data_IF_344854542599
#
_entry.id   IF_344854542599
#
_cell.length_a   1.000
_cell.length_b   1.000
_cell.length_c   1.000
_cell.angle_alpha   90.00
_cell.angle_beta   90.00
_cell.angle_gamma   90.00
#
_symmetry.space_group_name_H-M   'P 1'
#
loop_
_entity.id
_entity.type
_entity.pdbx_description
1 polymer ?
#
# COMPACT_ATOMS: atom_id res chain seq x y z
N UNK A 1 -23.31 13.01 -2.52
CA UNK A 1 -21.81 12.67 -2.53
C UNK A 1 -22.09 12.67 -0.67
N UNK A 2 -22.12 11.19 -0.49
CA UNK A 2 -22.14 11.25 0.74
C UNK A 2 -19.88 11.34 1.57
N UNK A 3 -19.84 12.13 1.93
CA UNK A 3 -18.28 12.27 2.25
C UNK A 3 -18.04 11.39 3.45
N UNK A 4 -17.51 10.01 2.86
CA UNK A 4 -16.68 9.11 2.92
C UNK A 4 -15.62 9.89 4.17
N UNK A 5 -15.53 9.41 5.62
CA UNK A 5 -15.14 10.10 6.55
C UNK A 5 -13.47 9.56 6.37
N UNK A 6 -12.62 10.18 6.55
CA UNK A 6 -11.32 10.41 6.83
C UNK A 6 -10.64 9.79 7.53
N UNK A 7 -9.59 8.93 7.62
CA UNK A 7 -8.97 7.79 8.52
C UNK A 7 -7.58 8.39 8.62
N UNK A 8 -7.22 8.78 9.97
CA UNK A 8 -5.78 8.76 10.19
C UNK A 8 -4.75 7.70 9.97
N UNK A 9 -3.82 7.99 8.97
CA UNK A 9 -3.05 7.55 8.29
C UNK A 9 -1.90 6.97 9.37
N UNK A 10 -1.74 5.34 9.19
CA UNK A 10 -1.24 4.32 9.81
C UNK A 10 -2.44 3.72 10.78
N UNK A 11 -3.13 4.39 11.20
CA UNK A 11 -3.84 3.53 12.01
C UNK A 11 -4.66 1.95 11.45
N UNK A 12 -5.10 1.22 12.19
CA UNK A 12 -5.57 -0.23 11.55
C UNK A 12 -6.88 -0.09 11.00
N UNK A 13 -7.58 0.84 11.18
CA UNK A 13 -8.57 1.16 10.04
C UNK A 13 -8.37 1.84 8.62
N UNK A 14 -7.18 2.56 8.79
CA UNK A 14 -6.62 3.22 8.08
C UNK A 14 -6.29 2.17 6.95
N UNK A 15 -5.40 1.30 7.12
CA UNK A 15 -4.79 -0.19 6.75
C UNK A 15 -6.09 -0.65 6.09
N UNK A 16 -7.00 -0.78 7.10
CA UNK A 16 -8.18 -1.80 6.74
C UNK A 16 -8.85 -1.23 5.31
N UNK A 17 -9.14 -0.10 5.15
CA UNK A 17 -9.45 1.07 4.33
C UNK A 17 -8.80 0.29 2.76
N UNK A 18 -7.32 1.00 3.21
CA UNK A 18 -6.19 0.50 2.32
C UNK A 18 -6.31 -0.87 1.06
N UNK A 19 -6.74 -2.20 2.17
CA UNK A 19 -6.71 -3.41 1.61
C UNK A 19 -7.64 -3.47 1.15
N UNK A 20 -9.06 -2.84 1.64
CA UNK A 20 -10.61 -3.09 0.87
C UNK A 20 -10.73 -2.47 0.04
N UNK A 21 -9.50 -1.10 -1.02
CA UNK A 21 -10.00 0.25 -1.87
C UNK A 21 -8.96 -1.29 -3.07
N UNK A 22 -7.79 -1.78 -2.50
CA UNK A 22 -6.92 -2.72 -3.04
C UNK A 22 -7.86 -3.82 -3.97
N UNK A 23 -8.42 -4.45 -2.78
CA UNK A 23 -9.09 -5.58 -3.10
C UNK A 23 -10.13 -5.18 -4.30
N UNK A 24 -10.89 -4.06 -4.44
CA UNK A 24 -12.09 -3.80 -4.87
C UNK A 24 -11.34 -3.46 -6.28
N UNK A 25 -10.51 -2.15 -6.48
CA UNK A 25 -10.05 -2.61 -7.53
C UNK A 25 -8.94 -3.77 -8.34
N UNK A 26 -8.56 -4.32 -7.72
CA UNK A 26 -8.01 -5.64 -8.34
C UNK A 26 -8.90 -6.41 -8.93
N UNK A 27 -10.36 -6.77 -8.43
CA UNK A 27 -11.49 -7.47 -8.44
C UNK A 27 -12.04 -6.70 -10.30
N UNK A 28 -12.15 -5.74 -10.11
CA UNK A 28 -12.70 -4.75 -10.68
C UNK A 28 -11.75 -4.91 -12.22
N UNK A 29 -10.22 -5.15 -12.31
CA UNK A 29 -9.57 -5.15 -13.20
C UNK A 29 -9.32 -6.50 -14.24
N UNK A 30 -10.14 -7.47 -13.90
CA UNK A 30 -10.29 -8.86 -14.34
C UNK A 30 -9.09 -9.43 -14.04
N UNK A 31 -8.71 -9.70 -13.47
CA UNK A 31 -7.35 -10.37 -13.05
C UNK A 31 -7.17 -12.01 -14.03
N UNK A 32 -6.05 -12.21 -14.28
CA UNK A 32 -6.17 -13.35 -14.73
C UNK A 32 -6.45 -14.50 -13.64
N UNK A 33 -7.34 -15.80 -13.82
CA UNK A 33 -7.94 -17.03 -13.04
C UNK A 33 -6.43 -17.18 -12.15
N UNK A 34 -5.38 -17.72 -13.14
CA UNK A 34 -3.94 -18.33 -12.42
C UNK A 34 -3.08 -17.21 -12.21
N UNK A 35 -3.19 -15.90 -12.11
CA UNK A 35 -2.40 -15.07 -11.19
C UNK A 35 -2.07 -15.40 -9.92
N UNK A 36 -1.05 -15.18 -9.45
CA UNK A 36 -0.52 -15.31 -8.60
C UNK A 36 0.79 -14.46 -8.10
N UNK A 37 0.54 -13.72 -7.23
CA UNK A 37 1.33 -12.24 -6.73
C UNK A 37 1.25 -12.05 -5.21
N UNK A 38 2.87 -11.77 -4.47
CA UNK A 38 2.35 -10.88 -3.60
C UNK A 38 2.81 -9.58 -3.02
N UNK A 39 2.47 -8.69 -2.41
CA UNK A 39 3.03 -7.72 -2.01
C UNK A 39 2.93 -7.51 -0.48
N UNK A 40 4.52 -7.21 0.31
CA UNK A 40 4.01 -6.54 1.81
C UNK A 40 4.51 -4.95 1.16
N UNK A 41 3.86 -4.22 2.39
CA UNK A 41 4.14 -3.38 2.57
C UNK A 41 4.53 -3.00 3.92
N UNK A 42 5.60 -2.24 4.62
CA UNK A 42 6.32 -2.23 6.09
C UNK A 42 6.56 -1.11 6.83
N UNK A 43 6.22 -0.65 8.02
CA UNK A 43 6.93 0.53 8.45
C UNK A 43 7.70 0.21 8.48
N UNK A 44 9.34 0.98 8.26
CA UNK A 44 10.59 0.46 8.82
C UNK A 44 10.73 1.06 10.18
N UNK A 45 10.40 2.22 10.49
CA UNK A 45 10.01 2.40 12.18
C UNK A 45 8.53 2.63 12.64
N UNK A 46 7.66 1.85 11.76
CA UNK A 46 6.24 1.42 12.19
C UNK A 46 5.94 1.36 13.87
N UNK A 47 4.75 1.51 14.09
CA UNK A 47 4.25 1.15 15.65
C UNK A 47 3.89 -0.61 15.59
N UNK A 48 3.65 -1.07 16.67
CA UNK A 48 3.23 -2.39 16.37
C UNK A 48 1.49 -1.87 16.72
N UNK A 49 0.55 -2.71 15.61
CA UNK A 49 -0.66 -3.00 15.67
C UNK A 49 -1.49 -4.09 16.26
N UNK A 50 -0.32 -5.18 16.81
CA UNK A 50 -1.64 -6.29 17.39
C UNK A 50 -0.57 -7.53 16.80
N UNK A 51 -0.65 -8.63 17.71
CA UNK A 51 -0.43 -9.94 17.50
C UNK A 51 1.12 -10.29 16.80
N UNK A 52 2.37 -9.11 16.69
CA UNK A 52 3.18 -9.00 16.58
C UNK A 52 3.55 -8.68 15.03
N UNK A 53 2.38 -7.92 14.64
CA UNK A 53 2.60 -7.01 13.37
C UNK A 53 2.81 -5.39 13.67
N UNK A 54 3.45 -5.00 12.55
CA UNK A 54 3.97 -3.61 13.02
C UNK A 54 3.14 -3.23 11.88
N UNK A 55 2.84 -1.75 11.72
CA UNK A 55 1.93 -0.73 10.95
C UNK A 55 2.37 -1.33 8.76
N UNK A 56 1.77 -1.61 8.39
CA UNK A 56 1.98 -2.14 6.95
C UNK A 56 0.62 -2.48 6.71
N UNK A 57 1.01 -3.64 5.55
CA UNK A 57 -0.60 -3.97 4.44
C UNK A 57 0.40 -5.04 3.82
N UNK A 58 0.02 -6.17 4.18
CA UNK A 58 0.18 -7.45 3.01
C UNK A 58 -1.01 -8.25 2.48
N UNK A 59 -0.74 -7.91 1.22
CA UNK A 59 -1.47 -8.49 -0.12
C UNK A 59 -1.59 -9.43 -0.64
N UNK A 60 -2.21 -9.87 -1.04
CA UNK A 60 -2.13 -11.62 -1.54
C UNK A 60 -2.93 -11.88 -3.29
N UNK A 61 -2.68 -11.48 -4.06
CA UNK A 61 -3.38 -12.37 -5.50
C UNK A 61 -3.26 -14.12 -5.91
N UNK A 62 -4.25 -14.93 -5.50
CA UNK A 62 -4.19 -16.25 -5.34
C UNK A 62 -5.15 -16.60 -6.37
N UNK A 63 -4.60 -17.44 -7.27
CA UNK A 63 -5.35 -17.69 -8.18
C UNK A 63 -6.38 -16.92 -8.56
N UNK A 64 -5.55 -15.52 -9.05
CA UNK A 64 -6.67 -14.23 -9.36
C UNK A 64 -7.62 -13.93 -8.47
N UNK A 65 -7.40 -14.53 -7.20
CA UNK A 65 -8.28 -13.92 -5.89
C UNK A 65 -7.45 -13.01 -5.21
N UNK A 66 -7.78 -11.20 -4.93
CA UNK A 66 -7.11 -10.79 -4.31
C UNK A 66 -7.53 -11.05 -2.57
N UNK A 67 -6.73 -10.81 -2.09
CA UNK A 67 -7.28 -10.69 -0.55
C UNK A 67 -6.26 -9.75 0.58
N UNK A 68 -6.38 -9.47 1.59
CA UNK A 68 -4.72 -8.61 2.27
C UNK A 68 -5.50 -8.83 3.71
N UNK A 69 -4.35 -8.18 4.74
CA UNK A 69 -4.34 -8.01 6.16
C UNK A 69 -3.52 -7.19 6.23
N UNK A 70 -4.39 -6.55 6.92
CA UNK A 70 -3.81 -4.83 7.92
C UNK A 70 -2.27 -5.54 9.20
N UNK A 71 -1.38 -4.68 8.45
CA UNK A 71 -0.11 -5.08 8.92
C UNK A 71 0.66 -6.05 8.65
N UNK A 72 1.86 -6.04 8.37
CA UNK A 72 2.98 -7.00 7.92
C UNK A 72 4.05 -7.28 9.38
N UNK A 73 4.53 -8.36 9.12
CA UNK A 73 5.22 -8.71 10.40
C UNK A 73 6.28 -8.40 10.12
N UNK A 74 7.87 -7.99 10.96
CA UNK A 74 9.23 -7.17 11.03
C UNK A 74 9.87 -8.03 9.38
N UNK A 75 10.14 -8.93 9.61
CA UNK A 75 10.94 -9.77 8.43
C UNK A 75 9.73 -10.56 7.49
N UNK A 76 8.85 -10.12 7.42
CA UNK A 76 8.05 -10.58 6.33
C UNK A 76 8.69 -10.41 4.60
N UNK A 77 8.42 -11.30 3.90
CA UNK A 77 8.51 -11.35 2.32
C UNK A 77 7.90 -11.72 1.77
N UNK A 78 7.84 -10.85 0.65
CA UNK A 78 7.12 -11.11 -1.03
C UNK A 78 7.66 -11.57 -2.01
N UNK A 79 6.76 -11.36 -3.30
CA UNK A 79 7.33 -11.17 -4.21
C UNK A 79 7.63 -9.85 -4.65
N UNK A 80 7.41 -8.95 -3.82
CA UNK A 80 7.00 -7.23 -3.96
C UNK A 80 7.25 -7.49 -2.43
N UNK A 81 8.58 -6.48 -2.05
CA UNK A 81 8.51 -5.81 -0.65
C UNK A 81 9.16 -4.70 -0.96
N UNK A 82 8.06 -3.69 -0.25
CA UNK A 82 7.90 -2.19 -0.27
C UNK A 82 8.44 -1.82 1.24
N UNK A 83 9.37 -1.39 1.90
CA UNK A 83 9.85 -0.83 3.30
C UNK A 83 9.51 0.98 2.50
N UNK A 84 9.07 1.40 4.38
CA UNK A 84 9.26 3.21 3.80
C UNK A 84 8.99 3.37 5.55
N UNK A 85 9.30 4.35 5.66
CA UNK A 85 9.44 5.43 6.95
C UNK A 85 7.77 5.45 7.22
N UNK A 86 7.40 5.61 8.06
CA UNK A 86 6.00 6.10 8.63
C UNK A 86 5.24 7.20 7.97
N UNK A 87 6.90 8.27 8.05
CA UNK A 87 6.54 9.62 7.72
C UNK A 87 6.46 9.65 6.56
N UNK A 88 7.04 8.92 5.81
CA UNK A 88 7.53 9.03 4.05
C UNK A 88 6.11 8.35 3.62
N UNK A 89 6.18 7.32 4.07
CA UNK A 89 4.45 7.27 3.77
C UNK A 89 3.20 7.60 3.96
N UNK A 90 3.21 8.81 5.05
CA UNK A 90 2.26 9.77 5.45
C UNK A 90 2.01 10.78 4.22
N UNK A 91 3.50 11.24 4.00
CA UNK A 91 3.71 11.89 2.91
C UNK A 91 3.28 11.56 1.36
N UNK A 92 3.65 10.33 1.67
CA UNK A 92 3.10 10.28 -0.60
C UNK A 92 1.46 10.41 0.11
N UNK A 93 0.56 9.66 1.06
CA UNK A 93 -0.41 9.63 1.18
C UNK A 93 -1.08 10.23 1.64
N UNK A 94 -0.29 11.93 1.31
CA UNK A 94 -1.10 13.01 1.26
C UNK A 94 -1.14 14.18 0.07
N UNK A 95 -0.56 13.04 -1.01
CA UNK A 95 -0.14 13.78 -2.35
C UNK A 95 -1.11 13.12 -3.35
N UNK A 96 -1.80 13.69 -4.23
CA UNK A 96 -2.21 12.94 -5.29
C UNK A 96 -1.68 12.52 -6.40
N UNK A 97 -1.16 11.27 -7.42
CA UNK A 97 -0.36 10.53 -8.06
C UNK A 97 0.12 11.08 -8.99
N UNK A 98 -0.58 12.53 -9.42
CA UNK A 98 -0.81 13.53 -10.89
C UNK A 98 0.27 14.94 -9.95
N UNK A 99 0.47 15.00 -8.33
CA UNK A 99 0.72 16.39 -8.55
C UNK A 99 2.48 15.77 -8.73
N UNK A 100 3.14 17.11 -8.96
CA UNK A 100 4.55 17.10 -9.51
C UNK A 100 5.40 16.88 -8.16
N UNK A 101 4.60 16.95 -6.89
CA UNK A 101 5.26 17.05 -5.64
C UNK A 101 5.86 15.63 -5.31
N UNK A 102 4.73 14.59 -5.58
CA UNK A 102 4.78 12.89 -5.62
C UNK A 102 5.72 12.31 -6.39
N UNK A 103 6.19 12.84 -7.76
CA UNK A 103 7.25 12.05 -8.06
C UNK A 103 8.25 12.48 -7.40
N UNK A 104 8.35 13.65 -7.15
CA UNK A 104 10.01 14.38 -6.57
C UNK A 104 9.74 13.73 -5.16
N UNK A 105 9.14 13.83 -4.42
CA UNK A 105 8.81 12.93 -2.96
C UNK A 105 9.34 11.84 -2.84
N UNK A 106 8.95 10.56 -3.89
CA UNK A 106 9.23 9.50 -4.28
C UNK A 106 10.51 9.13 -4.68
N UNK A 107 11.52 10.04 -5.37
CA UNK A 107 12.46 10.25 -5.59
C UNK A 107 13.50 10.50 -4.73
N UNK A 108 12.94 11.14 -3.61
CA UNK A 108 13.79 11.59 -2.85
C UNK A 108 13.73 10.71 -1.89
N UNK A 109 12.83 9.42 -1.10
CA UNK A 109 12.65 8.70 -0.45
C UNK A 109 13.18 7.68 -0.81
N UNK A 110 13.66 7.33 -2.28
CA UNK A 110 14.10 6.44 -2.62
C UNK A 110 15.80 6.56 -2.16
N UNK A 111 16.02 7.88 -2.97
CA UNK A 111 17.89 8.07 -2.89
C UNK A 111 17.87 8.19 -1.42
N UNK A 112 17.61 8.90 -0.62
CA UNK A 112 17.87 8.08 0.91
C UNK A 112 17.52 7.04 1.67
N UNK A 113 17.46 6.25 1.27
CA UNK A 113 16.95 4.58 1.83
C UNK A 113 15.75 4.98 2.46
N UNK A 114 14.79 6.12 2.87
CA UNK A 114 13.81 5.73 3.48
C UNK A 114 12.65 5.71 3.07
N UNK A 115 12.87 4.75 1.62
CA UNK A 115 11.80 3.80 1.07
C UNK A 115 13.15 2.80 0.13
N UNK A 116 12.51 1.71 0.52
CA UNK A 116 12.92 0.56 -0.58
C UNK A 116 12.00 -0.56 -1.33
N UNK A 117 12.16 -0.49 -2.40
CA UNK A 117 11.48 -2.05 -3.06
C UNK A 117 12.19 -2.75 -3.96
N UNK A 118 11.96 -4.30 -3.04
CA UNK A 118 12.25 -5.18 -3.53
C UNK A 118 11.45 -5.87 -4.32
N UNK A 119 11.75 -6.59 -5.19
CA UNK A 119 10.68 -7.26 -6.46
C UNK A 119 10.48 -5.89 -7.62
N UNK A 120 9.48 -6.50 -8.24
CA UNK A 120 8.76 -5.54 -9.43
C UNK A 120 6.87 -5.50 -9.80
N UNK A 121 6.85 -4.25 -8.90
CA UNK A 121 5.50 -3.46 -8.41
C UNK A 121 4.95 -3.84 -10.05
N UNK A 122 5.32 -3.74 -11.20
CA UNK A 122 4.50 -3.81 -12.43
C UNK A 122 3.85 -5.46 -12.54
N UNK A 123 3.99 -6.29 -11.97
CA UNK A 123 3.49 -7.79 -11.55
C UNK A 123 2.14 -6.93 -11.30
N UNK A 124 2.00 -6.27 -10.27
CA UNK A 124 0.47 -6.25 -10.01
C UNK A 124 -0.51 -5.68 -11.21
N UNK A 125 0.09 -5.06 -12.38
CA UNK A 125 -0.59 -4.15 -13.45
C UNK A 125 -1.24 -2.65 -13.37
N UNK A 126 -1.31 -2.62 -13.92
CA UNK A 126 -1.58 -0.51 -13.95
C UNK A 126 -3.13 -0.57 -12.59
N UNK A 127 -4.18 -1.35 -12.42
CA UNK A 127 -4.75 -1.10 -11.34
C UNK A 127 -4.38 -0.60 -10.10
N UNK A 128 -3.26 -1.18 -9.56
CA UNK A 128 -2.10 -0.22 -8.85
C UNK A 128 -1.94 1.16 -8.72
N UNK A 129 -1.75 1.32 -9.62
CA UNK A 129 -1.89 3.03 -9.57
C UNK A 129 -2.98 4.22 -9.65
N UNK A 130 -4.08 2.91 -9.87
CA UNK A 130 -5.54 4.07 -9.84
C UNK A 130 -5.70 3.98 -8.04
N UNK A 131 -5.02 2.86 -7.81
CA UNK A 131 -5.79 3.06 -5.72
C UNK A 131 -5.32 4.22 -4.90
N UNK A 132 -3.72 4.83 -5.76
CA UNK A 132 -3.59 5.78 -4.65
C UNK A 132 -4.37 6.85 -4.50
N UNK A 133 -4.88 8.10 -5.93
CA UNK A 133 -6.16 9.20 -5.18
C UNK A 133 -7.07 8.41 -4.47
N UNK A 134 -7.80 7.34 -4.78
CA UNK A 134 -8.78 6.94 -3.20
C UNK A 134 -8.72 6.85 -2.22
N UNK A 135 -7.42 6.18 -2.04
CA UNK A 135 -6.56 6.44 -1.00
C UNK A 135 -6.21 7.80 -0.16
N UNK A 136 -5.59 8.47 -0.74
CA UNK A 136 -5.88 9.63 -0.33
C UNK A 136 -6.83 10.77 -0.04
N UNK A 137 -8.10 10.41 -0.79
CA UNK A 137 -9.03 11.39 -0.52
C UNK A 137 -9.45 10.54 0.91
N UNK A 138 -9.21 9.67 1.29
CA UNK A 138 -9.81 8.82 2.93
C UNK A 138 -8.49 9.25 3.85
N UNK A 139 -7.65 10.12 3.35
CA UNK A 139 -6.62 10.16 4.56
C UNK A 139 -6.77 11.20 5.68
N UNK A 140 -6.20 11.49 6.54
CA UNK A 140 -5.62 12.52 7.24
C UNK A 140 -4.57 12.62 8.21
#
# INVERSE_FOLDING_TARGET
MTTRSKLRHGALAWFEMVGAVMTEAAVQSGLAADLNVSLVERYTDGAEIGEGLVQGLRFDIRDGKPGFRAGARPDERADITIEITAAGARALNLLYGDDPEYALLLDRLLSIGEMRIEGDPSQLGDWLKAVHDPIVDRTI
#
